data_IF_964774228356
#
_entry.id   IF_964774228356
#
_cell.length_a   1.000
_cell.length_b   1.000
_cell.length_c   1.000
_cell.angle_alpha   90.00
_cell.angle_beta   90.00
_cell.angle_gamma   90.00
#
_symmetry.space_group_name_H-M   'P 1'
#
loop_
_entity.id
_entity.type
_entity.pdbx_description
1 polymer ?
#
# COMPACT_ATOMS: atom_id res chain seq x y z
N UNK A 1 -13.06 34.67 14.61
CA UNK A 1 -12.58 33.11 14.53
C UNK A 1 -13.20 32.91 13.09
N UNK A 2 -12.03 32.14 12.62
CA UNK A 2 -12.21 32.16 10.87
C UNK A 2 -13.00 30.46 10.77
N UNK A 3 -14.09 30.72 9.98
CA UNK A 3 -14.56 29.59 9.86
C UNK A 3 -14.36 28.85 8.61
N UNK A 4 -13.70 27.43 8.80
CA UNK A 4 -13.12 26.55 7.94
C UNK A 4 -14.06 26.30 6.86
N UNK A 5 -14.50 26.32 5.85
CA UNK A 5 -15.50 25.49 5.09
C UNK A 5 -15.09 23.80 5.23
N UNK A 6 -16.11 23.01 4.72
CA UNK A 6 -15.89 21.72 4.40
C UNK A 6 -14.95 21.20 3.43
N UNK A 7 -15.31 22.30 2.35
CA UNK A 7 -14.33 22.01 0.97
C UNK A 7 -12.62 22.35 1.44
N UNK A 8 -12.76 23.18 1.89
CA UNK A 8 -11.30 23.94 3.22
C UNK A 8 -10.67 22.91 3.90
N UNK A 9 -11.15 22.11 4.53
CA UNK A 9 -11.32 20.73 5.60
C UNK A 9 -10.58 19.87 4.47
N UNK A 10 -11.42 19.20 3.67
CA UNK A 10 -11.37 18.05 2.91
C UNK A 10 -9.93 18.88 1.89
N UNK A 11 -9.83 19.74 1.12
CA UNK A 11 -8.30 20.05 0.71
C UNK A 11 -7.11 19.92 1.54
N UNK A 12 -7.35 20.61 2.77
CA UNK A 12 -6.06 20.48 3.77
C UNK A 12 -6.34 18.81 4.42
N UNK A 13 -6.71 17.93 4.23
CA UNK A 13 -7.04 16.71 4.61
C UNK A 13 -6.27 16.00 3.32
N UNK A 14 -6.51 16.09 2.23
CA UNK A 14 -5.54 16.06 1.00
C UNK A 14 -4.51 16.15 1.06
N UNK A 15 -4.04 17.21 1.09
CA UNK A 15 -2.46 18.17 1.10
C UNK A 15 -2.19 17.33 2.85
N UNK A 16 -2.37 16.90 3.94
CA UNK A 16 -1.48 16.43 4.61
C UNK A 16 -1.44 15.21 4.38
N UNK A 17 -2.66 14.63 4.11
CA UNK A 17 -2.05 12.96 3.42
C UNK A 17 -1.10 12.49 2.48
N UNK A 18 -1.13 13.71 1.59
CA UNK A 18 -0.17 13.78 0.57
C UNK A 18 1.13 14.03 1.25
N UNK A 19 1.27 14.41 1.90
CA UNK A 19 2.70 14.97 2.74
C UNK A 19 3.37 13.53 3.13
N UNK A 20 2.19 13.30 4.13
CA UNK A 20 2.85 12.10 4.97
C UNK A 20 2.83 11.04 4.08
N UNK A 21 2.47 10.77 3.27
CA UNK A 21 2.43 9.90 2.15
C UNK A 21 4.20 10.04 1.45
N UNK A 22 4.17 11.14 1.36
CA UNK A 22 5.79 11.28 0.82
C UNK A 22 6.75 10.68 2.21
N UNK A 23 6.76 11.62 3.31
CA UNK A 23 7.46 11.17 4.17
C UNK A 23 7.34 9.83 4.47
N UNK A 24 6.72 9.07 4.22
CA UNK A 24 6.23 8.04 4.44
C UNK A 24 6.98 6.60 3.30
N UNK A 25 6.88 7.00 2.22
CA UNK A 25 7.31 6.57 0.90
C UNK A 25 9.23 6.54 1.04
N UNK A 26 9.74 7.95 1.89
CA UNK A 26 10.70 8.06 1.83
C UNK A 26 11.26 7.23 3.17
N UNK A 27 10.81 6.87 4.00
CA UNK A 27 11.22 5.74 4.94
C UNK A 27 10.73 4.27 4.67
N UNK A 28 9.96 3.91 3.75
CA UNK A 28 10.07 2.24 3.44
C UNK A 28 10.75 2.33 2.33
N UNK A 29 11.13 2.75 1.50
CA UNK A 29 12.02 2.98 0.11
C UNK A 29 13.44 1.96 0.57
N UNK A 30 13.97 2.88 2.06
CA UNK A 30 15.72 2.20 2.21
C UNK A 30 15.04 0.52 2.73
N UNK A 31 13.76 0.49 3.38
CA UNK A 31 13.38 -0.76 4.42
C UNK A 31 13.61 -1.63 3.25
N UNK A 32 12.32 -1.65 2.12
CA UNK A 32 12.25 -2.85 1.11
C UNK A 32 13.93 -2.70 0.23
N UNK A 33 14.48 -2.06 -0.30
CA UNK A 33 15.87 -2.09 -0.14
C UNK A 33 16.74 -3.26 0.64
N UNK A 34 16.60 -2.69 1.74
CA UNK A 34 17.27 -3.67 2.97
C UNK A 34 16.87 -5.27 2.76
N UNK A 35 15.56 -5.37 2.70
CA UNK A 35 14.29 -6.79 3.33
C UNK A 35 14.29 -7.57 1.92
N UNK A 36 14.41 -6.77 0.66
CA UNK A 36 14.05 -7.17 -0.73
C UNK A 36 15.01 -7.06 -1.83
N UNK A 37 16.71 -6.91 -1.88
CA UNK A 37 16.91 -6.27 -2.43
C UNK A 37 17.13 -6.81 -4.30
N UNK A 38 16.98 -7.66 -4.23
CA UNK A 38 16.62 -8.74 -5.27
C UNK A 38 15.39 -8.32 -6.37
N UNK A 39 14.15 -8.26 -5.46
CA UNK A 39 13.01 -7.46 -5.85
C UNK A 39 12.89 -6.31 -6.10
N UNK A 40 13.93 -5.14 -5.39
CA UNK A 40 14.12 -3.93 -5.80
C UNK A 40 15.09 -3.51 -7.02
N UNK A 41 16.06 -4.67 -7.23
CA UNK A 41 16.62 -5.10 -8.49
C UNK A 41 16.02 -4.43 -9.73
N UNK A 42 15.11 -5.08 -9.63
CA UNK A 42 13.70 -5.04 -11.09
C UNK A 42 13.41 -3.77 -11.46
N UNK A 43 13.75 -2.90 -10.35
CA UNK A 43 12.74 -1.85 -11.23
C UNK A 43 13.85 -0.45 -10.60
N UNK A 44 13.40 0.46 -11.64
CA UNK A 44 14.86 1.46 -11.26
C UNK A 44 14.28 2.27 -10.25
N UNK A 45 14.86 3.24 -9.34
CA UNK A 45 14.84 3.91 -8.17
C UNK A 45 13.78 4.71 -8.33
N UNK A 46 13.57 5.57 -9.19
CA UNK A 46 12.65 6.94 -9.84
C UNK A 46 10.99 5.97 -9.93
N UNK A 47 10.72 4.55 -10.56
CA UNK A 47 10.05 3.60 -10.61
C UNK A 47 9.55 3.06 -9.61
N UNK A 48 10.96 2.47 -8.52
CA UNK A 48 10.09 2.07 -6.92
C UNK A 48 9.52 3.11 -5.94
N UNK A 49 9.76 4.68 -6.31
CA UNK A 49 9.25 5.28 -5.21
C UNK A 49 8.06 5.55 -5.50
N UNK A 50 8.06 5.56 -6.86
CA UNK A 50 6.42 5.78 -7.33
C UNK A 50 5.55 5.06 -7.23
N UNK A 51 5.85 3.71 -7.34
CA UNK A 51 5.12 2.27 -6.91
C UNK A 51 5.05 2.72 -5.24
N UNK A 52 5.93 2.70 -4.16
CA UNK A 52 5.20 3.11 -3.21
C UNK A 52 4.46 4.06 -2.38
N UNK A 53 4.82 4.78 -3.49
CA UNK A 53 4.07 6.43 -3.08
C UNK A 53 2.51 5.81 -3.31
N UNK A 54 2.29 5.80 -4.90
CA UNK A 54 0.80 5.40 -5.32
C UNK A 54 0.44 3.95 -4.48
N UNK A 55 0.81 3.40 -3.86
CA UNK A 55 0.57 2.32 -2.62
C UNK A 55 0.23 3.00 -1.61
N UNK A 56 1.12 3.75 -1.11
CA UNK A 56 0.98 4.22 -0.05
C UNK A 56 -0.73 5.41 -0.02
N UNK A 57 -0.58 6.00 -0.76
CA UNK A 57 -1.48 6.81 -1.70
C UNK A 57 -3.32 6.13 -1.66
N UNK A 58 -3.10 5.05 -2.12
CA UNK A 58 -4.31 3.58 -2.27
C UNK A 58 -4.61 3.00 -0.70
N UNK A 59 -4.05 2.91 -0.06
CA UNK A 59 -3.74 2.37 1.65
C UNK A 59 -4.64 3.27 2.54
N UNK A 60 -4.32 4.88 2.16
CA UNK A 60 -4.87 6.05 2.62
C UNK A 60 -6.26 6.24 2.08
N UNK A 61 -6.35 6.32 1.26
CA UNK A 61 -7.94 6.38 0.29
C UNK A 61 -8.66 4.95 1.01
N UNK A 62 -8.24 3.86 1.59
CA UNK A 62 -8.94 3.47 2.14
C UNK A 62 -9.20 2.84 4.00
N UNK A 63 -7.92 4.01 4.31
CA UNK A 63 -8.29 3.94 5.51
C UNK A 63 -7.07 2.96 6.73
N UNK A 64 -6.36 2.39 5.80
CA UNK A 64 -4.66 1.67 5.78
C UNK A 64 -4.14 2.83 6.21
N UNK A 65 -3.33 3.08 7.60
CA UNK A 65 -2.69 3.79 8.06
C UNK A 65 -1.29 3.21 8.59
N UNK A 66 -1.59 1.56 8.94
CA UNK A 66 -0.32 0.83 9.68
C UNK A 66 0.84 0.79 8.36
N UNK A 67 2.00 1.14 9.07
CA UNK A 67 3.54 1.19 8.69
C UNK A 67 3.51 -0.21 7.89
N UNK A 68 3.91 -1.12 8.89
CA UNK A 68 4.30 -2.54 8.49
C UNK A 68 3.29 -3.33 7.19
N UNK A 69 1.92 -3.00 7.75
CA UNK A 69 0.79 -3.68 6.52
C UNK A 69 0.99 -3.20 4.96
N UNK A 70 1.43 -1.44 5.22
CA UNK A 70 1.66 -0.28 3.82
C UNK A 70 2.75 -1.09 3.32
N UNK A 71 4.28 -1.51 3.80
CA UNK A 71 5.02 -2.04 3.84
C UNK A 71 5.05 -3.42 3.29
N UNK A 72 4.60 -4.44 3.60
CA UNK A 72 4.15 -5.62 3.29
C UNK A 72 3.59 -5.76 1.80
N UNK A 73 2.26 -4.59 1.50
CA UNK A 73 1.41 -4.20 0.53
C UNK A 73 2.48 -3.59 -0.68
N UNK A 74 3.81 -3.24 -0.15
CA UNK A 74 4.33 -2.58 -1.47
C UNK A 74 5.05 -3.98 -1.65
N UNK A 75 5.73 -4.56 -0.77
CA UNK A 75 6.63 -5.94 -0.73
C UNK A 75 5.80 -6.47 -1.74
N UNK A 76 4.35 -7.26 -1.44
CA UNK A 76 3.71 -8.04 -2.53
C UNK A 76 3.21 -7.35 -4.11
N UNK A 77 3.25 -5.83 -4.18
CA UNK A 77 3.29 -5.28 -5.34
C UNK A 77 4.48 -5.41 -6.31
N UNK A 78 6.08 -5.39 -5.67
CA UNK A 78 6.90 -5.58 -6.30
C UNK A 78 7.52 -6.96 -6.91
N UNK A 79 6.38 -7.73 -5.83
CA UNK A 79 6.79 -9.30 -6.48
C UNK A 79 6.11 -9.72 -7.38
N UNK A 80 4.29 -9.18 -7.62
CA UNK A 80 3.65 -9.73 -8.49
C UNK A 80 3.75 -8.56 -9.77
N UNK A 81 4.58 -7.79 -9.45
CA UNK A 81 4.54 -6.55 -10.70
C UNK A 81 3.35 -6.45 -11.10
N UNK A 82 2.13 -5.91 -10.26
CA UNK A 82 0.44 -5.26 -10.73
C UNK A 82 -0.15 -4.60 -9.25
N UNK A 83 -0.58 -3.57 -9.84
CA UNK A 83 -1.32 -3.16 -8.67
C UNK A 83 -2.00 -4.23 -7.86
N UNK A 84 -1.84 -4.31 -6.51
CA UNK A 84 -2.76 -5.18 -5.32
C UNK A 84 -3.76 -4.95 -5.37
N UNK A 85 -4.08 -3.76 -5.36
CA UNK A 85 -5.61 -3.21 -5.33
C UNK A 85 -6.92 -3.46 -6.53
N UNK A 86 -5.85 -3.61 -7.56
CA UNK A 86 -7.10 -3.85 -8.84
C UNK A 86 -6.98 -5.36 -9.16
N UNK A 87 -5.95 -6.29 -8.65
CA UNK A 87 -6.08 -7.96 -8.49
C UNK A 87 -7.01 -8.66 -8.42
N UNK A 88 -7.79 -9.42 -9.46
CA UNK A 88 -8.50 -10.19 -9.41
C UNK A 88 -9.14 -11.20 -8.01
N UNK A 89 -8.33 -11.41 -7.85
CA UNK A 89 -7.80 -13.14 -6.57
C UNK A 89 -8.39 -11.70 -5.27
N UNK A 90 -8.03 -10.38 -5.40
CA UNK A 90 -8.60 -9.79 -4.36
C UNK A 90 -9.30 -8.65 -4.58
N UNK A 91 -10.21 -8.74 -5.20
CA UNK A 91 -11.49 -8.35 -5.10
C UNK A 91 -12.60 -8.58 -4.41
N UNK A 92 -12.87 -9.59 -3.91
CA UNK A 92 -13.74 -9.76 -2.74
C UNK A 92 -13.25 -9.48 -1.68
N UNK A 93 -12.43 -9.40 -0.95
CA UNK A 93 -11.88 -8.37 0.11
C UNK A 93 -11.96 -6.95 0.36
N UNK A 94 -11.61 -6.64 -1.04
CA UNK A 94 -11.54 -5.31 -1.25
C UNK A 94 -13.03 -4.34 -0.88
N UNK A 95 -13.62 -5.12 -1.88
CA UNK A 95 -14.88 -4.82 -1.87
C UNK A 95 -16.26 -5.50 -1.08
N UNK A 96 -15.64 -6.20 0.41
CA UNK A 96 -16.37 -6.51 1.29
C UNK A 96 -17.01 -5.14 2.04
N UNK A 97 -17.98 -4.52 2.39
CA UNK A 97 -18.23 -3.65 2.94
C UNK A 97 -18.40 -3.84 4.43
N UNK A 98 -18.38 -5.06 4.72
CA UNK A 98 -18.22 -5.16 6.38
C UNK A 98 -16.91 -5.25 6.96
N UNK A 99 -15.66 -5.41 6.37
CA UNK A 99 -14.40 -5.51 7.07
C UNK A 99 -13.49 -4.10 7.07
N UNK A 100 -13.37 -4.21 8.04
CA UNK A 100 -12.45 -3.06 8.60
C UNK A 100 -11.29 -2.82 7.51
N UNK A 101 -10.88 -1.69 7.46
CA UNK A 101 -9.56 -1.62 6.41
C UNK A 101 -8.27 -2.36 6.81
N UNK A 102 -7.78 -2.76 8.11
CA UNK A 102 -6.99 -3.03 8.83
C UNK A 102 -7.19 -4.78 8.69
N UNK A 103 -8.67 -5.66 8.85
CA UNK A 103 -8.63 -6.46 8.67
C UNK A 103 -8.97 -6.85 7.16
N UNK A 104 -9.18 -6.05 6.19
CA UNK A 104 -8.85 -6.34 4.55
C UNK A 104 -7.72 -6.39 4.19
N UNK A 105 -6.54 -5.63 4.95
CA UNK A 105 -4.88 -5.51 4.58
C UNK A 105 -4.25 -6.98 4.98
N UNK A 106 -4.75 -6.90 6.30
CA UNK A 106 -4.13 -8.73 6.98
C UNK A 106 -4.70 -9.66 6.09
N UNK A 107 -5.88 -9.46 5.68
CA UNK A 107 -6.37 -10.85 4.36
C UNK A 107 -5.48 -10.84 3.52
N UNK A 108 -5.55 -9.63 2.66
CA UNK A 108 -4.91 -9.53 1.25
C UNK A 108 -3.38 -10.31 1.65
N UNK A 109 -2.94 -9.82 2.99
CA UNK A 109 -1.07 -10.25 3.24
C UNK A 109 -1.47 -11.72 3.36
N UNK A 110 -1.82 -11.90 4.12
CA UNK A 110 -2.35 -13.63 4.28
C UNK A 110 -2.49 -14.34 3.13
N UNK A 111 -3.35 -13.96 2.71
CA UNK A 111 -3.62 -14.32 0.79
C UNK A 111 -2.59 -14.86 0.37
N UNK A 112 -1.79 -13.72 0.05
CA UNK A 112 -1.06 -13.40 -0.68
C UNK A 112 0.27 -14.43 -0.52
N UNK A 113 0.61 -14.45 0.93
CA UNK A 113 1.53 -15.36 1.21
C UNK A 113 1.65 -17.02 1.13
N UNK A 114 0.02 -17.48 1.44
CA UNK A 114 -0.37 -18.57 1.54
C UNK A 114 -0.65 -19.44 -0.25
N UNK A 115 -0.92 -18.64 -0.97
CA UNK A 115 -1.08 -18.72 -2.58
C UNK A 115 0.39 -19.30 -3.21
N UNK A 116 1.31 -18.55 -2.46
CA UNK A 116 2.86 -18.76 -3.07
C UNK A 116 2.99 -19.95 -2.44
N UNK A 117 3.10 -19.90 -0.96
CA UNK A 117 3.16 -21.33 -0.57
C UNK A 117 2.79 -22.31 -0.86
N UNK A 118 1.37 -22.75 -1.43
CA UNK A 118 1.16 -23.47 -1.99
C UNK A 118 1.30 -24.14 -3.75
N UNK A 119 2.59 -22.79 -4.24
CA UNK A 119 2.67 -22.80 -5.50
C UNK A 119 4.37 -23.48 -5.14
N UNK A 120 4.53 -23.29 -4.05
CA UNK A 120 6.10 -23.59 -3.85
C UNK A 120 6.58 -24.86 -3.49
N UNK A 121 5.33 -25.40 -3.19
CA UNK A 121 5.56 -27.19 -2.47
C UNK A 121 4.95 -27.64 -3.98
N UNK A 122 4.38 -27.43 -4.68
CA UNK A 122 3.52 -28.00 -5.70
C UNK A 122 4.57 -28.53 -7.03
#
# INVERSE_FOLDING_TARGET
MLKVSASQRAAMSIAVDARRARELADAIHPELRAQGPDVMKAYAEDVAHGTILDTITQCYARGIRDKDQILNLCYIRFIINADVFKHESFAYILNNGLMHPYAKARHLILSFFAINAMRAGA
#
